data_IF_477200841908
#
_entry.id   IF_477200841908
#
_cell.length_a   1.000
_cell.length_b   1.000
_cell.length_c   1.000
_cell.angle_alpha   90.00
_cell.angle_beta   90.00
_cell.angle_gamma   90.00
#
_symmetry.space_group_name_H-M   'P 1'
#
loop_
_entity.id
_entity.type
_entity.pdbx_description
1 polymer ?
#
# COMPACT_ATOMS: atom_id res chain seq x y z
N UNK A 1 9.55 8.14 -4.04
CA UNK A 1 10.06 9.16 -4.28
C UNK A 1 8.52 10.08 -3.40
N UNK A 2 9.75 11.05 -3.37
CA UNK A 2 8.24 11.91 -2.36
C UNK A 2 7.56 13.16 -3.30
N UNK A 3 6.32 12.29 -3.51
CA UNK A 3 5.23 12.91 -4.48
C UNK A 3 4.52 14.23 -3.92
N UNK A 4 5.40 15.06 -3.28
CA UNK A 4 5.09 16.10 -3.23
C UNK A 4 5.94 17.46 -2.83
N UNK A 5 6.24 17.77 -4.79
CA UNK A 5 6.51 18.71 -5.20
C UNK A 5 5.36 19.97 -5.37
N UNK A 6 5.34 20.78 -4.78
CA UNK A 6 4.13 21.22 -4.99
C UNK A 6 5.20 22.71 -5.05
N UNK A 7 5.65 23.16 -6.64
CA UNK A 7 6.24 24.21 -6.63
C UNK A 7 4.89 25.49 -7.35
N UNK A 8 4.84 26.72 -6.99
CA UNK A 8 3.92 27.45 -7.45
C UNK A 8 4.76 28.68 -7.79
N UNK A 9 5.21 28.95 -9.12
CA UNK A 9 5.76 30.23 -9.51
C UNK A 9 4.66 31.31 -10.12
N UNK A 10 4.92 32.52 -9.67
CA UNK A 10 4.00 33.72 -8.94
C UNK A 10 4.72 34.81 -10.07
N UNK A 11 4.28 34.96 -11.00
CA UNK A 11 4.55 35.94 -12.00
C UNK A 11 3.77 37.26 -11.42
N UNK A 12 4.28 38.67 -11.22
CA UNK A 12 3.75 40.05 -11.36
C UNK A 12 4.07 40.52 -12.23
N UNK A 13 3.37 40.93 -13.26
CA UNK A 13 3.44 42.12 -14.27
C UNK A 13 2.92 43.48 -14.15
N UNK A 14 3.47 44.45 -13.83
CA UNK A 14 3.10 45.90 -13.51
C UNK A 14 3.02 46.48 -14.97
N UNK A 15 2.15 46.54 -15.52
CA UNK A 15 1.61 47.29 -16.40
C UNK A 15 1.64 49.00 -16.41
N UNK A 16 2.88 49.07 -16.55
CA UNK A 16 3.00 51.01 -15.52
C UNK A 16 2.15 52.09 -16.80
N UNK A 17 1.37 52.09 -17.57
CA UNK A 17 0.30 53.00 -18.22
C UNK A 17 -0.27 53.72 -17.22
N UNK A 18 0.25 54.83 -17.67
CA UNK A 18 -0.15 56.22 -16.54
C UNK A 18 -1.56 56.70 -16.97
N UNK A 19 -2.62 56.13 -16.45
CA UNK A 19 -4.04 56.17 -16.28
C UNK A 19 -4.75 55.24 -15.22
N UNK A 20 -4.78 55.77 -14.18
CA UNK A 20 -5.29 55.59 -12.52
C UNK A 20 -6.06 54.25 -12.29
N UNK A 21 -5.80 53.50 -13.36
CA UNK A 21 -5.60 51.51 -12.78
C UNK A 21 -4.67 50.89 -12.96
N UNK A 22 -3.83 50.72 -12.13
CA UNK A 22 -3.12 49.82 -11.96
C UNK A 22 -3.42 48.07 -12.16
N UNK A 23 -4.04 47.80 -13.39
CA UNK A 23 -3.99 46.17 -13.11
C UNK A 23 -3.10 45.42 -13.27
N UNK A 24 -2.37 45.05 -11.82
CA UNK A 24 -1.12 44.17 -11.76
C UNK A 24 -2.03 42.83 -12.10
N UNK A 25 -1.55 42.39 -13.56
CA UNK A 25 -1.71 40.57 -13.61
C UNK A 25 -0.71 40.45 -12.90
N UNK A 26 -1.46 39.16 -12.29
CA UNK A 26 -0.79 37.67 -11.49
C UNK A 26 -0.79 36.97 -12.54
N UNK A 27 0.24 36.28 -12.65
CA UNK A 27 0.79 34.64 -13.67
C UNK A 27 0.85 33.78 -12.35
N UNK A 28 0.38 32.96 -12.31
CA UNK A 28 0.39 31.66 -11.55
C UNK A 28 0.79 30.57 -12.13
N UNK A 29 1.52 29.97 -11.85
CA UNK A 29 2.01 28.28 -12.19
C UNK A 29 2.26 27.14 -11.39
N UNK A 30 1.26 26.20 -11.36
CA UNK A 30 1.47 25.50 -10.44
C UNK A 30 2.61 23.67 -11.25
N UNK A 31 3.44 23.59 -11.08
CA UNK A 31 4.18 23.14 -11.36
C UNK A 31 3.98 21.20 -10.08
N UNK A 32 2.65 20.34 -10.86
CA UNK A 32 2.42 19.48 -9.92
C UNK A 32 1.68 18.28 -11.15
N UNK A 33 1.87 17.22 -10.37
CA UNK A 33 0.75 16.13 -11.23
C UNK A 33 -0.49 16.60 -11.34
N UNK A 34 -1.15 16.98 -12.72
CA UNK A 34 -2.05 17.59 -13.00
C UNK A 34 -3.19 16.36 -12.69
N UNK A 35 -4.03 16.16 -11.63
CA UNK A 35 -5.12 15.18 -12.02
C UNK A 35 -6.46 16.20 -12.25
N UNK A 36 -7.43 15.38 -13.43
CA UNK A 36 -9.06 16.31 -13.77
C UNK A 36 -9.49 15.20 -13.57
N UNK A 37 -10.46 14.92 -12.92
CA UNK A 37 -10.95 14.41 -12.40
C UNK A 37 -10.73 12.70 -12.60
N UNK A 38 -10.43 11.63 -13.48
CA UNK A 38 -10.12 10.22 -13.71
C UNK A 38 -8.63 11.28 -14.63
N UNK A 39 -8.51 11.41 -15.06
CA UNK A 39 -7.24 11.63 -16.17
C UNK A 39 -5.85 12.18 -14.97
N UNK A 40 -4.94 11.97 -15.29
CA UNK A 40 -3.56 12.43 -14.83
C UNK A 40 -2.75 12.80 -16.04
N UNK A 41 -2.46 13.70 -15.90
CA UNK A 41 -1.42 14.83 -17.13
C UNK A 41 0.49 14.31 -16.17
N UNK A 42 0.58 13.43 -17.18
CA UNK A 42 2.40 13.44 -16.65
C UNK A 42 3.02 14.46 -17.43
N UNK A 43 3.15 15.60 -16.80
CA UNK A 43 4.13 16.70 -17.70
C UNK A 43 3.65 18.24 -16.92
N UNK A 44 3.67 19.04 -17.80
CA UNK A 44 3.39 20.49 -17.46
C UNK A 44 2.67 20.48 -17.78
N UNK A 45 1.79 20.26 -17.25
CA UNK A 45 -0.01 21.32 -17.71
C UNK A 45 0.12 22.91 -17.80
N UNK A 46 -0.12 23.87 -19.08
CA UNK A 46 0.04 24.84 -19.45
C UNK A 46 -1.70 25.03 -19.52
N UNK A 47 -2.42 25.99 -18.73
CA UNK A 47 -3.74 26.19 -18.99
C UNK A 47 -3.46 27.32 -20.04
N UNK A 48 -4.53 27.30 -21.21
CA UNK A 48 -4.27 28.20 -22.37
C UNK A 48 -5.83 29.03 -22.19
N UNK A 49 -6.75 28.25 -21.64
CA UNK A 49 -8.48 28.42 -21.74
C UNK A 49 -8.60 28.63 -20.75
N UNK A 50 -10.43 29.32 -20.20
CA UNK A 50 -10.77 29.16 -18.96
C UNK A 50 -11.31 27.71 -18.65
N UNK A 51 -11.31 27.16 -19.58
CA UNK A 51 -11.62 25.53 -19.22
C UNK A 51 -10.96 24.51 -18.95
N UNK A 52 -9.57 24.84 -19.12
CA UNK A 52 -8.71 24.30 -18.16
C UNK A 52 -8.02 24.55 -17.23
N UNK A 53 -8.39 25.69 -16.84
CA UNK A 53 -9.01 26.04 -15.16
C UNK A 53 -9.64 25.56 -14.76
N UNK A 54 -11.16 25.24 -14.92
CA UNK A 54 -12.25 24.90 -14.26
C UNK A 54 -11.98 23.06 -14.32
N UNK A 55 -11.18 22.48 -15.04
CA UNK A 55 -10.54 20.91 -14.93
C UNK A 55 -9.70 20.88 -14.30
N UNK A 56 -8.85 21.68 -13.20
CA UNK A 56 -7.95 21.70 -12.54
C UNK A 56 -8.62 21.97 -11.33
N UNK A 57 -9.82 22.14 -11.64
CA UNK A 57 -10.93 22.72 -10.16
C UNK A 57 -11.47 21.26 -9.79
N UNK A 58 -11.27 20.75 -11.08
CA UNK A 58 -11.83 19.14 -10.55
C UNK A 58 -11.38 18.16 -9.82
N UNK A 59 -11.86 17.81 -8.98
CA UNK A 59 -11.85 16.75 -7.60
C UNK A 59 -11.80 15.77 -8.33
N UNK A 60 -9.99 14.95 -8.16
CA UNK A 60 -10.37 13.16 -8.15
C UNK A 60 -11.46 12.89 -7.60
N UNK A 61 -11.76 13.12 -6.81
CA UNK A 61 -13.00 12.57 -5.75
C UNK A 61 -14.33 12.33 -7.15
N UNK A 62 -14.47 12.85 -7.93
CA UNK A 62 -15.51 12.95 -8.82
C UNK A 62 -15.24 12.21 -10.43
N UNK A 63 -14.18 11.52 -10.11
CA UNK A 63 -14.03 10.57 -11.13
C UNK A 63 -15.20 9.54 -10.99
N UNK A 64 -15.62 9.28 -12.41
CA UNK A 64 -16.47 8.28 -12.37
C UNK A 64 -15.54 7.17 -13.64
N UNK A 65 -15.32 5.84 -13.79
CA UNK A 65 -15.23 5.01 -14.59
C UNK A 65 -15.69 4.02 -15.28
N UNK A 66 -17.38 4.77 -15.83
CA UNK A 66 -18.26 4.24 -16.75
C UNK A 66 -18.71 2.61 -16.59
N UNK A 67 -18.86 2.17 -15.27
CA UNK A 67 -18.83 0.58 -15.31
C UNK A 67 -17.77 -0.49 -15.62
N UNK A 68 -16.15 0.22 -16.12
CA UNK A 68 -15.24 -0.25 -17.00
C UNK A 68 -14.58 -1.85 -15.97
N UNK A 69 -14.74 -2.74 -16.69
CA UNK A 69 -14.05 -4.12 -15.80
C UNK A 69 -12.14 -3.74 -15.37
N UNK A 70 -11.71 -3.83 -13.92
CA UNK A 70 -11.11 -3.65 -13.56
C UNK A 70 -9.98 -5.03 -13.15
N UNK A 71 -9.23 -5.37 -13.92
CA UNK A 71 -8.32 -6.68 -13.68
C UNK A 71 -7.97 -6.48 -12.00
N UNK A 72 -7.73 -6.94 -11.02
CA UNK A 72 -7.71 -7.00 -9.82
C UNK A 72 -6.69 -8.33 -9.51
N UNK A 73 -4.84 -8.02 -9.43
CA UNK A 73 -4.49 -9.52 -9.18
C UNK A 73 -4.69 -9.33 -7.65
N UNK A 74 -4.80 -11.13 -7.19
CA UNK A 74 -4.71 -11.16 -5.85
C UNK A 74 -3.95 -12.52 -5.34
N UNK A 75 -3.79 -12.39 -3.95
CA UNK A 75 -3.05 -13.45 -3.35
C UNK A 75 -3.92 -13.48 -1.93
N UNK A 76 -4.48 -14.89 -1.67
CA UNK A 76 -4.54 -14.93 -0.58
C UNK A 76 -3.72 -14.98 0.56
N UNK A 77 -4.14 -13.78 1.71
CA UNK A 77 -3.12 -13.58 2.80
C UNK A 77 -4.07 -13.16 3.96
N UNK A 78 -4.16 -14.31 4.53
CA UNK A 78 -5.70 -14.21 5.58
C UNK A 78 -4.98 -13.61 6.99
N UNK A 79 -6.12 -12.85 7.63
CA UNK A 79 -7.06 -12.07 7.45
C UNK A 79 -7.56 -11.40 6.71
N UNK A 80 -6.24 -10.81 6.08
CA UNK A 80 -6.60 -8.88 5.04
C UNK A 80 -7.36 -9.44 4.09
N UNK A 81 -6.97 -10.55 3.01
CA UNK A 81 -7.42 -10.77 1.94
C UNK A 81 -7.92 -12.39 1.95
N UNK A 82 -8.93 -12.61 1.51
CA UNK A 82 -9.13 -14.01 1.34
C UNK A 82 -10.10 -14.22 0.38
N UNK A 83 -9.56 -15.25 -0.67
CA UNK A 83 -9.92 -15.75 -2.09
C UNK A 83 -11.15 -16.94 -1.52
N UNK A 84 -12.41 -16.86 -2.51
CA UNK A 84 -12.91 -18.08 -2.47
C UNK A 84 -12.88 -18.53 -3.97
N UNK A 85 -12.70 -19.81 -4.48
CA UNK A 85 -13.18 -20.08 -5.81
C UNK A 85 -14.73 -20.57 -5.57
N UNK A 86 -15.61 -19.82 -6.84
CA UNK A 86 -16.77 -20.19 -6.80
C UNK A 86 -17.37 -20.87 -8.54
N UNK A 87 -16.52 -22.42 -8.14
CA UNK A 87 -16.49 -22.72 -9.64
C UNK A 87 -15.36 -22.51 -11.30
N UNK A 88 -15.45 -21.15 -11.43
CA UNK A 88 -14.58 -20.73 -12.57
C UNK A 88 -14.19 -19.12 -12.21
N UNK A 89 -15.01 -18.79 -11.60
CA UNK A 89 -15.03 -17.24 -10.83
C UNK A 89 -14.17 -17.41 -9.44
N UNK A 90 -13.33 -16.18 -9.35
CA UNK A 90 -12.22 -16.33 -8.20
C UNK A 90 -13.84 -14.59 -7.33
N UNK A 91 -13.77 -15.09 -6.00
CA UNK A 91 -14.16 -14.01 -5.36
C UNK A 91 -13.58 -13.39 -4.22
N UNK A 92 -13.50 -12.28 -3.76
CA UNK A 92 -13.08 -12.10 -2.06
C UNK A 92 -14.46 -12.30 -1.09
N UNK A 93 -13.30 -13.08 0.03
CA UNK A 93 -14.52 -12.71 1.17
C UNK A 93 -14.19 -11.62 1.77
N UNK A 94 -15.41 -11.11 2.85
CA UNK A 94 -15.34 -10.44 3.94
C UNK A 94 -13.96 -10.24 4.53
N UNK A 95 -13.35 -9.14 4.59
CA UNK A 95 -11.82 -9.01 4.73
C UNK A 95 -11.50 -7.41 4.59
N UNK A 96 -10.34 -6.91 5.45
CA UNK A 96 -10.50 -5.54 5.25
C UNK A 96 -9.71 -5.08 3.41
N UNK A 97 -8.90 -5.67 2.94
CA UNK A 97 -9.03 -5.12 1.31
C UNK A 97 -10.39 -5.42 0.61
N UNK A 98 -10.96 -6.09 0.97
CA UNK A 98 -12.55 -6.21 0.29
C UNK A 98 -13.23 -5.41 0.41
N UNK A 99 -13.50 -4.71 1.86
CA UNK A 99 -13.82 -3.36 2.31
C UNK A 99 -13.16 -2.37 1.54
N UNK A 100 -12.28 -1.94 1.13
CA UNK A 100 -11.14 -1.03 0.51
C UNK A 100 -12.11 -1.25 -0.99
N UNK A 101 -11.89 -2.32 -1.58
CA UNK A 101 -12.49 -2.41 -3.02
C UNK A 101 -13.63 -2.09 -3.50
N UNK A 102 -14.63 -2.70 -2.11
CA UNK A 102 -15.96 -2.65 -2.94
C UNK A 102 -16.47 -1.07 -2.17
N UNK A 103 -15.75 -0.72 -1.51
CA UNK A 103 -15.89 0.99 -1.47
C UNK A 103 -15.04 1.82 -2.11
N UNK A 104 -14.16 1.47 -3.14
CA UNK A 104 -13.78 2.12 -4.52
C UNK A 104 -14.53 1.74 -5.53
N UNK A 105 -15.06 0.57 -5.90
CA UNK A 105 -15.70 0.27 -7.10
C UNK A 105 -17.14 1.03 -6.79
N UNK A 106 -17.82 1.73 -5.50
CA UNK A 106 -18.79 2.15 -5.44
C UNK A 106 -18.64 3.68 -5.89
N UNK A 107 -17.49 4.09 -4.82
CA UNK A 107 -16.74 5.36 -5.11
C UNK A 107 -16.40 5.94 -7.04
N UNK A 108 -15.98 4.80 -8.01
CA UNK A 108 -15.30 5.30 -8.79
C UNK A 108 -16.21 4.90 -9.71
N UNK A 109 -17.26 4.08 -9.56
CA UNK A 109 -18.11 3.07 -10.71
C UNK A 109 -17.53 2.46 -11.53
N UNK A 110 -16.71 1.13 -10.89
CA UNK A 110 -16.55 0.02 -11.77
C UNK A 110 -16.64 -1.42 -11.34
N UNK A 111 -16.44 -2.36 -12.01
CA UNK A 111 -16.87 -3.56 -11.90
C UNK A 111 -15.29 -4.01 -11.61
N UNK A 112 -14.75 -4.80 -10.14
CA UNK A 112 -13.63 -5.51 -9.95
C UNK A 112 -13.78 -7.19 -10.62
N UNK A 113 -12.60 -7.51 -10.89
CA UNK A 113 -12.53 -8.73 -11.82
C UNK A 113 -11.55 -9.36 -11.03
N UNK A 114 -11.75 -10.84 -10.48
CA UNK A 114 -9.89 -11.01 -9.68
C UNK A 114 -9.73 -12.44 -10.49
N UNK A 115 -8.05 -12.03 -10.69
CA UNK A 115 -7.15 -13.19 -10.94
C UNK A 115 -6.43 -13.57 -9.86
N UNK A 116 -5.98 -15.02 -9.78
CA UNK A 116 -5.33 -15.33 -8.90
C UNK A 116 -3.92 -15.57 -9.19
N UNK A 117 -3.06 -15.13 -8.58
CA UNK A 117 -1.45 -15.00 -8.40
C UNK A 117 -0.70 -15.99 -8.28
N UNK A 118 -1.67 -17.08 -7.33
CA UNK A 118 -1.06 -18.38 -7.27
C UNK A 118 -0.07 -18.21 -5.97
N UNK A 119 -0.18 -17.25 -4.87
CA UNK A 119 0.57 -16.91 -3.70
C UNK A 119 1.96 -16.16 -4.24
N UNK A 120 1.87 -16.18 -5.31
CA UNK A 120 3.27 -15.22 -5.79
C UNK A 120 3.28 -13.61 -5.84
N UNK A 121 3.77 -13.14 -5.07
CA UNK A 121 3.56 -11.58 -5.66
C UNK A 121 5.00 -11.20 -5.68
N UNK A 122 6.00 -11.80 -6.76
CA UNK A 122 6.61 -11.63 -8.02
C UNK A 122 7.95 -11.57 -7.39
N UNK A 123 8.81 -12.07 -8.27
CA UNK A 123 9.82 -12.24 -8.18
C UNK A 123 11.05 -12.09 -9.31
N UNK A 124 12.26 -11.41 -9.68
CA UNK A 124 12.85 -11.17 -10.63
C UNK A 124 13.59 -12.48 -10.82
N UNK A 125 13.22 -12.72 -12.38
CA UNK A 125 14.09 -14.50 -12.45
C UNK A 125 14.29 -14.17 -13.79
N UNK A 126 15.33 -14.90 -14.41
CA UNK A 126 16.00 -14.34 -15.37
C UNK A 126 15.51 -13.67 -16.43
N UNK A 127 15.83 -11.72 -15.50
CA UNK A 127 15.41 -11.21 -16.45
C UNK A 127 13.90 -10.11 -16.89
N UNK A 128 13.01 -11.33 -16.24
CA UNK A 128 11.49 -11.26 -15.82
C UNK A 128 11.05 -11.18 -14.70
N UNK A 129 9.94 -10.64 -14.48
CA UNK A 129 9.10 -10.68 -13.32
C UNK A 129 8.40 -12.23 -13.12
N UNK A 130 7.77 -12.04 -12.06
CA UNK A 130 6.96 -13.63 -12.10
C UNK A 130 5.77 -13.02 -11.09
N UNK A 131 4.80 -13.74 -10.64
CA UNK A 131 3.41 -13.26 -9.67
C UNK A 131 2.95 -12.44 -10.17
N UNK A 132 2.44 -11.65 -9.01
CA UNK A 132 1.32 -9.89 -8.95
C UNK A 132 2.27 -9.07 -10.00
N UNK A 133 3.59 -8.92 -9.76
CA UNK A 133 4.28 -7.49 -10.29
C UNK A 133 4.24 -8.47 -11.58
N UNK A 134 4.18 -9.35 -12.13
CA UNK A 134 4.10 -9.94 -13.84
C UNK A 134 3.26 -9.23 -14.28
N UNK A 135 1.75 -9.49 -13.47
CA UNK A 135 0.34 -9.17 -14.19
C UNK A 135 0.77 -7.93 -14.89
N UNK A 136 0.89 -6.99 -13.52
CA UNK A 136 1.00 -5.14 -13.45
C UNK A 136 2.13 -4.69 -14.36
N UNK A 137 3.48 -5.17 -14.68
CA UNK A 137 4.88 -4.78 -15.77
C UNK A 137 4.44 -5.38 -16.91
N UNK A 138 3.28 -6.35 -17.07
CA UNK A 138 2.76 -7.29 -19.30
C UNK A 138 1.40 -6.32 -19.11
N UNK A 139 0.89 -5.22 -18.20
CA UNK A 139 -0.68 -4.83 -18.35
C UNK A 139 -1.89 -6.09 -18.28
N UNK A 140 -1.74 -7.18 -18.04
CA UNK A 140 -2.54 -8.12 -17.44
C UNK A 140 -3.15 -8.15 -16.50
N UNK A 141 -2.92 -7.28 -15.35
CA UNK A 141 -3.80 -6.56 -14.10
C UNK A 141 -3.55 -5.01 -14.50
N UNK A 142 -4.64 -4.62 -13.73
CA UNK A 142 -4.59 -3.31 -13.93
C UNK A 142 -4.08 -2.78 -11.72
N UNK A 143 -4.47 -3.69 -11.08
CA UNK A 143 -4.16 -3.29 -9.59
C UNK A 143 -3.57 -4.56 -8.89
N UNK A 144 -3.00 -4.85 -8.18
CA UNK A 144 -2.65 -5.94 -7.26
C UNK A 144 -2.98 -5.87 -6.08
N UNK A 145 -2.94 -7.06 -5.51
CA UNK A 145 -3.58 -6.86 -3.89
C UNK A 145 -3.62 -8.53 -3.21
N UNK A 146 -3.51 -7.95 -1.89
CA UNK A 146 -3.17 -9.51 -1.07
C UNK A 146 -2.23 -9.46 -0.27
N UNK A 147 -1.70 -8.27 0.07
CA UNK A 147 -0.92 -7.97 1.62
C UNK A 147 0.41 -7.63 0.70
N UNK A 148 1.13 -7.02 -0.50
CA UNK A 148 2.51 -6.60 -1.55
C UNK A 148 2.98 -6.02 -0.60
N UNK A 149 4.15 -6.75 0.03
CA UNK A 149 5.04 -5.51 0.55
C UNK A 149 5.65 -4.63 -0.63
N UNK A 150 6.06 -3.17 0.17
CA UNK A 150 7.12 -2.08 -0.51
C UNK A 150 8.00 -2.74 -0.91
N UNK A 151 8.88 -3.37 -1.91
CA UNK A 151 10.52 -3.09 -2.07
C UNK A 151 11.01 -1.96 -3.14
N UNK A 152 11.96 -1.70 -2.79
CA UNK A 152 12.75 -1.02 -4.08
C UNK A 152 12.96 -1.98 -5.25
N UNK A 153 13.02 -3.37 -5.36
CA UNK A 153 13.60 -3.52 -6.85
C UNK A 153 12.12 -3.63 -7.36
N UNK A 154 11.22 -3.49 -6.87
CA UNK A 154 9.61 -3.27 -7.75
C UNK A 154 9.39 -1.98 -7.77
N UNK A 155 9.46 -1.08 -7.02
CA UNK A 155 9.13 0.17 -7.13
C UNK A 155 10.30 1.00 -8.68
N UNK A 156 11.00 0.24 -9.29
CA UNK A 156 11.56 0.14 -10.57
C UNK A 156 10.81 0.13 -11.51
N UNK A 157 9.52 -0.69 -11.42
CA UNK A 157 8.90 -1.20 -12.68
C UNK A 157 7.05 -1.06 -12.37
N UNK A 158 6.67 -1.12 -11.13
CA UNK A 158 5.30 -0.79 -10.31
C UNK A 158 5.53 0.39 -9.31
N UNK A 159 3.77 1.19 -9.57
CA UNK A 159 4.04 1.92 -8.31
C UNK A 159 2.96 1.78 -7.90
N UNK A 160 3.28 1.90 -5.97
CA UNK A 160 2.27 1.98 -5.41
C UNK A 160 1.78 2.90 -5.03
N UNK A 161 0.52 2.12 -4.15
CA UNK A 161 -0.76 3.36 -3.20
C UNK A 161 -0.13 3.91 -2.05
N UNK A 162 -0.54 4.81 -1.41
CA UNK A 162 -0.09 4.93 -0.18
C UNK A 162 -0.38 3.64 0.91
N UNK A 163 0.81 3.80 2.05
CA UNK A 163 0.38 2.46 2.21
C UNK A 163 -0.79 2.53 3.81
N UNK A 164 -1.27 1.40 3.76
CA UNK A 164 -2.72 1.60 4.87
C UNK A 164 -2.21 0.58 5.80
N UNK A 165 -1.39 -0.32 5.72
CA UNK A 165 -0.95 -1.34 6.47
C UNK A 165 0.92 -1.27 7.14
N UNK A 166 1.05 -0.79 7.89
CA UNK A 166 2.58 -1.33 8.13
C UNK A 166 2.59 -2.60 9.08
N UNK A 167 3.58 -3.98 8.75
CA UNK A 167 3.63 -4.73 9.60
C UNK A 167 5.11 -5.08 10.11
N UNK A 168 5.30 -5.70 11.01
CA UNK A 168 6.71 -5.56 11.54
C UNK A 168 7.30 -7.07 11.98
N UNK A 169 8.42 -7.43 11.41
CA UNK A 169 9.37 -8.58 11.56
C UNK A 169 9.64 -8.79 12.69
N UNK A 170 8.78 -9.93 13.18
CA UNK A 170 8.79 -10.29 14.47
C UNK A 170 9.21 -11.83 14.53
N UNK A 171 9.90 -12.59 15.67
CA UNK A 171 10.90 -13.82 15.47
C UNK A 171 9.24 -14.86 16.59
N UNK A 172 8.74 -15.35 15.97
CA UNK A 172 7.78 -16.34 16.42
C UNK A 172 8.78 -17.35 16.99
N UNK A 173 8.76 -17.83 18.15
CA UNK A 173 9.38 -19.00 18.69
C UNK A 173 8.23 -19.93 19.83
N UNK A 174 8.51 -21.00 20.00
CA UNK A 174 7.75 -22.23 20.75
C UNK A 174 7.51 -21.60 22.14
N UNK A 175 6.57 -21.44 22.61
CA UNK A 175 6.42 -21.24 24.33
C UNK A 175 7.58 -22.41 24.64
N UNK A 176 9.12 -22.09 25.65
CA UNK A 176 9.57 -23.01 26.29
C UNK A 176 8.73 -24.05 26.74
N UNK A 177 9.08 -25.65 26.56
CA UNK A 177 8.20 -26.46 27.86
C UNK A 177 8.55 -25.98 28.95
N UNK A 178 7.42 -25.78 30.02
CA UNK A 178 7.79 -25.81 31.81
C UNK A 178 8.91 -26.90 32.60
N UNK A 179 9.49 -26.15 32.72
CA UNK A 179 10.51 -27.28 33.90
C UNK A 179 9.36 -28.16 34.86
N UNK A 180 9.67 -29.40 34.88
CA UNK A 180 8.17 -30.26 35.89
C UNK A 180 8.25 -29.36 36.80
N UNK A 181 7.52 -29.69 37.70
CA UNK A 181 6.89 -28.57 39.21
C UNK A 181 7.65 -28.69 39.90
N UNK A 182 8.48 -29.82 39.63
CA UNK A 182 9.40 -30.78 41.03
C UNK A 182 10.50 -29.47 41.04
N UNK A 183 10.99 -28.92 39.75
CA UNK A 183 12.20 -28.00 39.60
C UNK A 183 11.98 -26.91 40.43
N UNK A 184 10.30 -26.03 40.27
CA UNK A 184 10.35 -24.74 40.90
C UNK A 184 10.33 -24.99 42.62
N UNK A 185 10.52 -25.71 43.08
CA UNK A 185 10.71 -25.92 44.42
C UNK A 185 12.29 -25.59 44.85
N UNK A 186 12.94 -26.12 44.13
CA UNK A 186 14.45 -25.80 44.33
C UNK A 186 14.71 -24.90 43.54
N UNK A 187 14.01 -24.05 42.31
CA UNK A 187 14.61 -23.03 42.32
C UNK A 187 14.85 -21.22 43.21
N UNK A 188 14.19 -20.98 43.97
CA UNK A 188 14.50 -20.32 45.12
C UNK A 188 15.77 -20.82 46.08
N UNK A 189 16.21 -21.64 46.00
CA UNK A 189 17.21 -22.18 46.85
C UNK A 189 18.46 -21.78 45.91
N UNK A 190 19.53 -20.67 46.68
CA UNK A 190 20.84 -20.91 46.10
C UNK A 190 21.89 -21.79 46.62
N UNK A 191 22.62 -22.61 45.48
CA UNK A 191 23.42 -23.40 45.42
C UNK A 191 24.07 -23.53 47.38
N UNK A 192 24.88 -22.48 48.17
CA UNK A 192 24.87 -22.43 49.27
C UNK A 192 24.24 -23.15 50.12
N UNK A 193 22.91 -22.27 50.03
CA UNK A 193 21.85 -23.23 50.99
C UNK A 193 21.61 -24.48 50.73
N UNK A 194 22.03 -24.77 49.50
CA UNK A 194 21.56 -26.03 49.07
C UNK A 194 22.37 -27.62 50.18
N UNK A 195 23.65 -26.89 49.40
CA UNK A 195 25.10 -27.58 50.15
C UNK A 195 25.11 -27.47 51.39
N UNK A 196 24.66 -26.31 52.13
CA UNK A 196 24.61 -26.09 53.91
C UNK A 196 23.56 -27.22 54.17
N UNK A 197 21.93 -27.65 53.80
CA UNK A 197 21.09 -27.99 54.27
C UNK A 197 20.97 -29.84 53.96
N UNK A 198 21.73 -30.17 53.00
CA UNK A 198 21.64 -31.37 52.24
C UNK A 198 20.35 -31.89 51.40
N UNK A 199 19.79 -30.53 51.49
CA UNK A 199 18.06 -30.87 50.81
C UNK A 199 18.17 -31.23 49.73
N UNK A 200 19.12 -30.87 48.76
CA UNK A 200 19.35 -30.60 47.49
C UNK A 200 19.73 -31.86 46.48
N UNK A 201 20.73 -33.18 47.85
CA UNK A 201 21.58 -34.20 47.65
C UNK A 201 20.91 -35.45 46.12
N UNK A 202 19.31 -35.12 46.30
CA UNK A 202 18.73 -36.15 45.47
C UNK A 202 18.08 -36.19 44.17
N UNK A 203 18.64 -34.66 43.61
CA UNK A 203 18.60 -34.80 42.17
C UNK A 203 19.65 -34.01 41.79
N UNK A 204 20.89 -34.96 41.75
CA UNK A 204 22.14 -34.29 40.91
C UNK A 204 22.17 -35.48 39.79
N UNK A 205 21.14 -36.29 39.55
CA UNK A 205 21.38 -37.81 38.20
C UNK A 205 19.94 -37.02 37.33
N UNK A 206 19.31 -36.17 36.67
CA UNK A 206 18.12 -36.18 36.13
C UNK A 206 19.00 -34.78 34.98
#
# INVERSE_FOLDING_TARGET
MDHRFRCSLVSTTNNNNNNNDSNTMMNVMHLRPTIDGCNQYDGIFWPKSLNDFQRLNISPLKCNLNQTDIQIVLNNFTPFCRMIENGTEIQMTTSVEKYIIDTMAEKFNFHPKFIDAKQNWGKFVNGTWTGSVAYLVNETGDLAMGSISVLYERLKFIEYSDVYLIDEVGFISRIPKLKTREWLVIEPFTWPVCRSTNQCSQYKNL
#
